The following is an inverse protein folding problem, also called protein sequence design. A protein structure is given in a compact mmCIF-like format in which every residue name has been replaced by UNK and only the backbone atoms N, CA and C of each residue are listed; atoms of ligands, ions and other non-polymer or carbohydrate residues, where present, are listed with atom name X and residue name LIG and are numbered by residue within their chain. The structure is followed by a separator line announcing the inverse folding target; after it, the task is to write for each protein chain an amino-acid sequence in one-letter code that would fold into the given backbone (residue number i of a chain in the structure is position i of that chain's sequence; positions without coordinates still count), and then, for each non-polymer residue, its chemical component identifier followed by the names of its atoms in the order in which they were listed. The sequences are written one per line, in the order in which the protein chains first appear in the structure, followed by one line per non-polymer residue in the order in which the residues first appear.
data_IF_026792728650
#
_entry.id   IF_026792728650
#
_cell.length_a   1.000
_cell.length_b   1.000
_cell.length_c   1.000
_cell.angle_alpha   90.00
_cell.angle_beta   90.00
_cell.angle_gamma   90.00
#
_symmetry.space_group_name_H-M   'P 1'
#
loop_
_entity.id
_entity.type
_entity.pdbx_description
1 polymer ?
#
# COMPACT_ATOMS: atom_id res chain seq x y z
N UNK A 1 4.12 16.09 -0.13
CA UNK A 1 2.94 14.50 0.17
C UNK A 1 2.42 14.99 0.82
N UNK A 2 1.06 14.61 0.08
CA UNK A 2 -0.46 14.89 0.86
C UNK A 2 -0.77 14.27 1.99
N UNK A 3 -1.56 14.57 3.08
CA UNK A 3 -2.02 14.07 4.71
C UNK A 3 -3.53 14.36 4.34
N UNK A 4 -4.13 13.39 4.49
CA UNK A 4 -5.50 13.23 4.96
C UNK A 4 -5.32 12.30 6.26
N UNK A 5 -6.75 12.86 7.05
CA UNK A 5 -7.52 11.50 8.36
C UNK A 5 -7.91 10.61 7.88
N UNK A 6 -7.97 9.85 8.53
CA UNK A 6 -8.80 8.30 8.02
C UNK A 6 -10.29 8.89 7.73
N UNK A 7 -11.01 9.66 8.87
CA UNK A 7 -12.24 10.04 9.04
C UNK A 7 -12.68 10.58 7.23
N UNK A 8 -11.97 11.54 6.78
CA UNK A 8 -11.79 12.36 5.27
C UNK A 8 -11.70 11.27 4.01
N UNK A 9 -10.62 10.54 4.60
CA UNK A 9 -10.54 9.68 3.49
C UNK A 9 -11.10 8.73 3.10
N UNK A 10 -12.24 8.09 3.89
CA UNK A 10 -13.61 7.38 3.90
C UNK A 10 -14.34 7.88 3.30
N UNK A 11 -14.58 9.28 3.83
CA UNK A 11 -15.89 10.29 3.35
C UNK A 11 -15.30 10.71 1.83
N UNK A 12 -14.03 10.86 1.82
CA UNK A 12 -13.66 11.18 0.42
C UNK A 12 -12.65 10.53 -0.40
N UNK A 13 -13.57 8.81 -0.37
CA UNK A 13 -12.64 7.73 -1.19
C UNK A 13 -12.10 8.46 -2.75
N UNK A 14 -13.70 8.78 -3.32
CA UNK A 14 -13.06 8.85 -4.72
C UNK A 14 -12.45 9.87 -4.83
N UNK A 15 -12.13 10.95 -4.24
CA UNK A 15 -11.45 12.44 -4.22
C UNK A 15 -9.52 11.68 -3.87
N UNK A 16 -9.62 11.11 -3.06
CA UNK A 16 -8.56 10.30 -2.38
C UNK A 16 -8.17 9.81 -3.31
N UNK A 17 -8.48 9.06 -4.50
CA UNK A 17 -7.37 8.41 -4.94
C UNK A 17 -7.12 9.00 -6.57
N UNK A 18 -8.25 9.92 -6.75
CA UNK A 18 -7.97 10.75 -7.85
C UNK A 18 -6.30 11.82 -7.07
N UNK A 19 -6.59 12.09 -6.07
CA UNK A 19 -5.16 12.56 -5.62
C UNK A 19 -4.07 11.85 -5.46
N UNK A 20 -4.30 10.40 -5.39
CA UNK A 20 -3.00 9.56 -5.20
C UNK A 20 -2.58 9.18 -6.74
N UNK A 21 -3.06 9.56 -7.74
CA UNK A 21 -2.74 9.70 -8.77
C UNK A 21 -1.58 10.47 -9.09
N UNK A 22 -2.03 11.45 -8.51
CA UNK A 22 -0.75 12.49 -8.91
C UNK A 22 0.62 12.83 -8.08
N UNK A 23 0.40 12.00 -6.84
CA UNK A 23 1.48 11.56 -5.93
C UNK A 23 1.18 11.08 -4.80
N UNK A 24 2.17 9.90 -3.69
CA UNK A 24 1.39 9.97 -2.33
C UNK A 24 0.49 10.42 -1.49
N UNK A 25 -0.83 9.77 -0.61
CA UNK A 25 -1.58 10.18 0.18
C UNK A 25 -1.10 9.46 1.62
N UNK A 26 -0.58 10.20 2.13
CA UNK A 26 -0.36 9.36 3.78
C UNK A 26 -1.55 9.62 4.54
N UNK A 27 -2.54 8.33 5.00
CA UNK A 27 -3.33 8.40 5.96
C UNK A 27 -3.05 8.79 7.39
N UNK A 28 -3.57 9.65 8.11
CA UNK A 28 -3.33 9.74 9.56
C UNK A 28 -4.52 9.70 10.45
N UNK A 29 -3.86 8.53 11.74
CA UNK A 29 -5.02 8.59 12.39
C UNK A 29 -4.65 8.84 13.62
N UNK A 30 -5.34 9.62 14.57
CA UNK A 30 -4.87 10.09 16.13
C UNK A 30 -3.55 10.43 16.16
N UNK A 31 -3.11 11.62 15.38
CA UNK A 31 -1.59 12.03 14.71
C UNK A 31 -0.78 11.57 14.44
N UNK A 32 -0.90 9.73 13.72
CA UNK A 32 0.04 9.15 13.25
C UNK A 32 -0.46 8.82 11.79
N UNK A 33 0.55 8.68 11.07
CA UNK A 33 0.95 7.72 9.60
C UNK A 33 0.38 6.75 9.85
N UNK A 34 -0.49 5.69 9.54
CA UNK A 34 -1.07 4.62 9.83
C UNK A 34 -0.91 4.09 8.53
N UNK A 35 -1.08 4.45 6.99
CA UNK A 35 -1.03 4.76 5.68
C UNK A 35 -0.36 5.27 4.79
N UNK A 36 -0.16 4.32 3.40
CA UNK A 36 0.00 5.21 2.37
C UNK A 36 -1.01 4.83 0.96
N UNK A 37 -1.63 5.64 0.21
CA UNK A 37 -2.50 5.35 -0.59
C UNK A 37 -1.28 5.75 -1.79
N UNK A 38 -1.04 4.86 -2.93
CA UNK A 38 -0.23 4.92 -4.23
C UNK A 38 -0.87 4.99 -5.68
N UNK A 39 -0.65 5.45 -6.56
CA UNK A 39 -1.42 4.95 -7.33
C UNK A 39 -0.48 3.45 -7.94
N UNK A 40 -0.85 2.66 -8.89
CA UNK A 40 -0.25 1.30 -9.05
C UNK A 40 1.23 1.53 -9.86
N UNK A 41 1.02 2.47 -10.59
CA UNK A 41 2.37 2.74 -11.29
C UNK A 41 3.37 3.33 -10.58
N UNK A 42 3.20 3.94 -9.06
CA UNK A 42 3.87 4.25 -8.40
C UNK A 42 4.47 2.97 -7.53
N UNK A 43 3.33 2.11 -7.07
CA UNK A 43 3.61 1.24 -6.46
C UNK A 43 4.27 -0.04 -7.32
N UNK A 44 4.69 0.18 -8.31
CA UNK A 44 5.36 -0.60 -9.51
C UNK A 44 7.31 0.14 -9.41
N UNK A 45 6.90 1.14 -9.23
CA UNK A 45 7.72 1.63 -9.63
C UNK A 45 8.60 1.44 -8.22
N UNK A 46 8.35 1.35 -7.25
CA UNK A 46 8.81 1.42 -5.78
C UNK A 46 9.26 -0.01 -5.60
N UNK A 47 8.12 -1.04 -6.17
CA UNK A 47 8.39 -2.02 -6.24
C UNK A 47 9.84 -2.67 -6.60
N UNK A 48 9.78 -2.27 -7.85
CA UNK A 48 11.13 -2.50 -8.74
C UNK A 48 12.45 -2.16 -8.18
N UNK A 49 12.14 -1.15 -7.93
CA UNK A 49 13.69 -0.39 -7.08
C UNK A 49 13.79 -1.23 -5.56
N UNK A 50 13.07 -1.73 -5.21
CA UNK A 50 13.39 -2.80 -3.90
C UNK A 50 13.52 -4.24 -4.84
N UNK A 51 13.52 -4.78 -5.61
CA UNK A 51 13.95 -5.85 -6.12
C UNK A 51 15.00 -5.90 -6.73
N UNK A 52 15.65 -4.51 -7.31
CA UNK A 52 17.23 -4.31 -7.49
C UNK A 52 17.95 -4.75 -6.42
N UNK A 53 17.41 -3.75 -5.41
CA UNK A 53 18.60 -3.54 -3.91
C UNK A 53 18.30 -5.14 -2.93
N UNK A 54 16.99 -5.67 -3.37
CA UNK A 54 17.00 -6.89 -2.06
C UNK A 54 16.79 -8.17 -2.90
N UNK A 55 17.64 -8.56 -4.09
CA UNK A 55 17.12 -9.68 -4.52
C UNK A 55 17.24 -10.95 -3.88
N UNK A 56 19.01 -10.79 -3.39
CA UNK A 56 18.59 -12.08 -2.77
C UNK A 56 18.26 -11.99 -1.06
N UNK A 57 17.37 -11.18 -0.42
CA UNK A 57 16.32 -11.31 0.45
C UNK A 57 15.24 -12.00 0.16
N UNK A 58 14.81 -11.41 -0.96
CA UNK A 58 13.57 -12.05 -1.60
C UNK A 58 13.58 -13.64 -1.87
N UNK A 59 14.92 -13.73 -2.44
CA UNK A 59 15.10 -15.16 -2.45
C UNK A 59 14.99 -16.15 -0.89
N UNK A 60 15.46 -15.76 -0.22
CA UNK A 60 15.18 -16.22 1.05
C UNK A 60 13.70 -16.17 1.61
N UNK A 61 13.45 -15.40 1.63
CA UNK A 61 11.75 -14.96 2.11
C UNK A 61 10.98 -16.34 1.40
N UNK A 62 11.32 -16.43 0.00
CA UNK A 62 10.55 -17.32 -0.82
C UNK A 62 10.92 -18.78 -0.30
N UNK A 63 12.16 -18.82 0.23
CA UNK A 63 12.45 -20.42 0.75
C UNK A 63 12.30 -20.62 1.75
N UNK A 64 11.59 -19.75 2.56
CA UNK A 64 11.20 -19.77 4.54
C UNK A 64 10.23 -19.96 4.40
N UNK A 65 9.22 -19.93 3.39
CA UNK A 65 7.77 -20.33 3.53
C UNK A 65 7.16 -19.06 3.54
N UNK A 66 7.39 -18.23 2.30
CA UNK A 66 6.70 -17.53 1.82
C UNK A 66 5.28 -17.52 2.41
N UNK A 67 4.23 -16.55 2.90
CA UNK A 67 2.50 -16.32 3.24
C UNK A 67 2.35 -16.56 1.85
N UNK A 68 1.38 -18.07 1.79
CA UNK A 68 1.17 -18.03 0.48
C UNK A 68 -0.18 -16.82 -0.29
N UNK A 69 -0.14 -17.05 -1.66
CA UNK A 69 -0.85 -15.98 -2.06
C UNK A 69 -2.78 -15.42 -1.82
N UNK A 70 -2.73 -17.15 -1.14
CA UNK A 70 -4.01 -17.23 -0.95
C UNK A 70 -4.23 -15.82 0.49
N UNK A 71 -3.42 -16.11 1.50
CA UNK A 71 -3.52 -14.94 2.50
C UNK A 71 -3.27 -13.87 2.07
N UNK A 72 -2.65 -13.34 1.50
CA UNK A 72 -2.50 -12.08 0.65
C UNK A 72 -3.67 -11.45 0.20
N UNK A 73 -5.13 -12.56 -0.36
CA UNK A 73 -5.87 -12.31 -1.51
C UNK A 73 -6.97 -12.03 -0.61
N UNK A 74 -6.94 -12.98 0.68
CA UNK A 74 -7.72 -13.23 1.58
C UNK A 74 -7.75 -11.96 2.74
N UNK A 75 -7.04 -11.10 2.56
CA UNK A 75 -6.38 -10.15 3.12
C UNK A 75 -7.25 -8.86 3.06
N UNK A 76 -7.20 -9.18 1.12
CA UNK A 76 -7.10 -7.86 0.40
C UNK A 76 -8.56 -7.68 0.21
N UNK A 77 -9.42 -9.09 0.36
CA UNK A 77 -10.60 -9.36 0.23
C UNK A 77 -11.50 -8.90 1.31
N UNK A 78 -10.99 -9.09 2.58
CA UNK A 78 -11.38 -8.71 4.21
C UNK A 78 -11.57 -6.41 4.29
N UNK A 79 -10.04 -6.39 3.18
CA UNK A 79 -10.19 -4.54 2.94
C UNK A 79 -10.94 -4.03 2.16
N UNK A 80 -11.34 -4.86 1.58
CA UNK A 80 -12.31 -4.44 0.51
C UNK A 80 -14.07 -4.55 0.76
N UNK A 81 -14.02 -5.61 1.53
CA UNK A 81 -15.62 -5.80 1.99
C UNK A 81 -16.08 -5.23 2.97
N UNK A 82 -14.92 -4.67 4.21
CA UNK A 82 -15.19 -3.74 5.38
C UNK A 82 -15.48 -2.42 4.85
#
# INVERSE_FOLDING_TARGET
MFHIVAKEAKNRFGQLLTTAMKGPVIIDKNNKPIAVVLSIEEYERLEKIEEDSLVLKAQIALKDGFIGEEESENFLKELLNA
#
